data_IF_296474760898
#
_entry.id   IF_296474760898
#
_cell.length_a   1.000
_cell.length_b   1.000
_cell.length_c   1.000
_cell.angle_alpha   90.00
_cell.angle_beta   90.00
_cell.angle_gamma   90.00
#
_symmetry.space_group_name_H-M   'P 1'
#
loop_
_entity.id
_entity.type
_entity.pdbx_description
1 polymer ?
#
# COMPACT_ATOMS: atom_id res chain seq x y z
N UNK A 1 15.89 2.97 -4.29
CA UNK A 1 14.76 3.50 -4.34
C UNK A 1 14.25 5.02 -4.46
N UNK A 2 14.14 6.46 -5.19
CA UNK A 2 14.07 7.54 -4.80
C UNK A 2 12.72 8.00 -4.70
N UNK A 3 11.79 8.60 -3.48
CA UNK A 3 10.79 9.21 -3.74
C UNK A 3 10.86 10.38 -3.24
N UNK A 4 9.68 11.55 -4.32
CA UNK A 4 9.90 12.71 -3.95
C UNK A 4 9.26 13.12 -2.85
N UNK A 5 9.89 14.16 -1.77
CA UNK A 5 9.67 14.37 -0.39
C UNK A 5 7.94 15.16 -0.62
N UNK A 6 7.42 15.89 -1.74
CA UNK A 6 6.54 16.23 -1.90
C UNK A 6 5.35 15.30 -2.76
N UNK A 7 5.41 14.35 -2.14
CA UNK A 7 4.64 13.36 -2.88
C UNK A 7 3.65 13.26 -1.44
N UNK A 8 2.15 13.65 -1.72
CA UNK A 8 0.92 13.60 -0.86
C UNK A 8 0.61 12.36 -1.02
N UNK A 9 -0.15 12.02 0.14
CA UNK A 9 -0.92 10.69 0.47
C UNK A 9 -2.42 10.89 -0.24
N UNK A 10 -2.61 9.84 -1.39
CA UNK A 10 -3.84 10.27 -2.04
C UNK A 10 -4.97 9.10 -1.19
N UNK A 11 -4.46 8.26 -0.16
CA UNK A 11 -5.28 7.35 0.55
C UNK A 11 -5.30 7.89 2.08
N UNK A 12 -6.79 8.54 1.97
CA UNK A 12 -6.85 9.41 2.92
C UNK A 12 -7.81 9.03 3.91
N UNK A 13 -8.34 9.59 5.16
CA UNK A 13 -9.33 9.28 5.60
C UNK A 13 -11.24 9.70 4.88
N UNK A 14 -11.16 10.28 3.93
CA UNK A 14 -12.09 11.33 3.25
C UNK A 14 -11.83 10.89 1.67
N UNK A 15 -10.60 10.22 1.44
CA UNK A 15 -10.54 9.26 0.18
C UNK A 15 -10.61 7.84 0.14
N UNK A 16 -11.01 7.18 1.18
CA UNK A 16 -10.84 5.64 0.86
C UNK A 16 -10.64 4.69 0.02
N UNK A 17 -11.29 4.86 -0.97
CA UNK A 17 -11.18 4.14 -2.21
C UNK A 17 -9.90 3.97 -2.69
N UNK A 18 -9.18 5.00 -2.58
CA UNK A 18 -7.87 5.08 -3.25
C UNK A 18 -6.56 4.43 -1.84
N UNK A 19 -7.24 3.66 -0.74
CA UNK A 19 -6.70 3.04 0.42
C UNK A 19 -6.58 1.45 0.09
N UNK A 20 -5.79 0.81 0.45
CA UNK A 20 -6.22 -0.66 0.74
C UNK A 20 -7.48 -1.21 1.71
N UNK A 21 -8.54 -2.43 1.66
CA UNK A 21 -9.37 -2.38 2.47
C UNK A 21 -9.09 -2.38 3.96
N UNK A 22 -7.56 -3.36 4.44
CA UNK A 22 -7.04 -3.23 4.97
C UNK A 22 -5.46 -3.21 5.57
N UNK A 23 -4.66 -2.55 6.92
CA UNK A 23 -3.50 -2.91 7.21
C UNK A 23 -3.49 -4.17 8.13
N UNK A 24 -2.15 -4.88 7.82
CA UNK A 24 -1.86 -5.93 9.06
C UNK A 24 -0.51 -4.88 9.75
N UNK A 25 -1.04 -5.31 10.84
CA UNK A 25 0.00 -5.05 11.98
C UNK A 25 0.86 -5.52 12.18
N UNK A 26 2.13 -5.73 13.15
CA UNK A 26 2.84 -6.75 13.31
C UNK A 26 3.04 -7.68 14.06
N UNK A 27 1.76 -7.75 14.90
CA UNK A 27 1.02 -8.47 15.79
C UNK A 27 -0.40 -9.34 15.00
N UNK A 28 -0.42 -9.39 13.34
CA UNK A 28 -0.99 -10.16 13.08
C UNK A 28 -2.70 -9.57 12.84
N UNK A 29 -3.16 -8.04 13.86
CA UNK A 29 -3.93 -7.68 13.73
C UNK A 29 -4.82 -6.48 12.60
N UNK A 30 -6.03 -7.38 12.28
CA UNK A 30 -6.14 -6.52 11.15
C UNK A 30 -6.71 -5.09 11.21
N UNK A 31 -6.40 -4.25 10.72
CA UNK A 31 -7.16 -3.01 10.86
C UNK A 31 -7.60 -2.26 9.64
N UNK A 32 -8.98 -2.17 9.24
CA UNK A 32 -9.99 -1.59 8.32
C UNK A 32 -9.60 -0.51 8.09
N UNK A 33 -9.47 0.14 6.29
CA UNK A 33 -9.65 1.50 6.23
C UNK A 33 -10.83 2.41 6.67
N UNK A 34 -12.01 2.15 7.68
CA UNK A 34 -12.36 2.58 8.00
C UNK A 34 -12.54 3.19 9.32
N UNK A 35 -11.59 2.37 9.66
CA UNK A 35 -11.33 2.73 11.58
C UNK A 35 -10.15 3.92 11.27
N UNK A 36 -10.89 5.27 11.51
CA UNK A 36 -9.80 6.43 11.13
C UNK A 36 -8.88 7.18 12.03
N UNK A 37 -9.16 6.49 13.41
CA UNK A 37 -8.37 5.99 14.33
C UNK A 37 -7.17 5.38 14.85
N UNK A 38 -7.32 4.11 13.84
CA UNK A 38 -5.87 3.35 14.14
C UNK A 38 -5.09 3.20 12.12
N UNK A 39 -6.19 3.26 11.53
CA UNK A 39 -5.20 2.91 9.91
C UNK A 39 -4.48 4.12 9.37
N UNK A 40 -3.73 3.52 8.99
CA UNK A 40 -1.75 4.50 9.00
C UNK A 40 -2.09 4.80 7.49
N UNK A 41 -3.33 5.90 7.15
CA UNK A 41 -3.22 6.46 5.78
C UNK A 41 -1.65 6.83 5.31
N UNK A 42 -1.37 7.48 6.31
CA UNK A 42 0.16 8.24 5.65
C UNK A 42 0.67 7.20 5.17
N UNK A 43 1.03 5.99 5.52
CA UNK A 43 1.73 4.97 5.05
C UNK A 43 1.62 4.67 3.72
N UNK A 44 0.19 4.50 3.03
CA UNK A 44 0.11 4.19 1.75
C UNK A 44 -0.41 5.99 0.88
N UNK A 45 0.47 5.63 -0.31
CA UNK A 45 0.08 6.50 -1.12
C UNK A 45 -1.13 6.18 -1.70
N UNK A 46 -1.46 5.46 -2.83
CA UNK A 46 -2.60 4.60 -3.68
C UNK A 46 -2.54 3.17 -3.56
N UNK A 47 -3.75 2.94 -3.78
CA UNK A 47 -4.47 1.36 -3.99
C UNK A 47 -5.29 1.86 -5.43
N UNK A 48 -5.27 0.54 -5.41
CA UNK A 48 -5.95 0.44 -6.82
C UNK A 48 -6.31 -0.92 -7.67
N UNK A 49 -8.11 -1.24 -7.06
CA UNK A 49 -8.04 -3.05 -7.58
C UNK A 49 -7.91 -3.21 -8.93
N UNK A 50 -7.49 -4.63 -9.65
CA UNK A 50 -7.43 -5.30 -10.73
C UNK A 50 -8.53 -4.58 -11.16
N UNK A 51 -8.91 -4.39 -12.85
CA UNK A 51 -9.81 -3.95 -13.69
C UNK A 51 -11.13 -4.99 -14.04
N UNK A 52 -10.57 -6.43 -13.68
CA UNK A 52 -11.20 -7.57 -14.20
C UNK A 52 -11.49 -8.61 -12.67
N UNK A 53 -11.43 -7.77 -11.43
CA UNK A 53 -11.79 -7.95 -9.96
C UNK A 53 -13.70 -8.61 -9.83
N UNK A 54 -13.76 -9.68 -9.69
CA UNK A 54 -14.85 -9.95 -9.74
C UNK A 54 -15.94 -9.35 -8.32
N UNK A 55 -15.42 -9.78 -7.06
CA UNK A 55 -15.61 -9.02 -5.34
C UNK A 55 -15.10 -7.85 -5.02
N UNK A 56 -14.80 -6.64 -5.62
CA UNK A 56 -14.31 -5.95 -4.79
C UNK A 56 -15.31 -5.11 -3.75
N UNK A 57 -14.45 -5.23 -2.62
CA UNK A 57 -15.11 -4.28 -1.35
C UNK A 57 -15.48 -2.61 -1.86
N UNK A 58 -16.69 -1.85 -2.04
CA UNK A 58 -16.58 -0.67 -2.16
C UNK A 58 -16.96 0.04 -0.59
N UNK A 59 -15.79 1.13 -1.01
CA UNK A 59 -15.53 2.12 -1.94
C UNK A 59 -14.24 1.49 -3.01
N UNK A 60 -14.11 1.25 -4.29
CA UNK A 60 -12.51 1.00 -4.68
C UNK A 60 -12.49 2.14 -6.03
N UNK A 61 -11.24 1.87 -6.26
CA UNK A 61 -10.86 2.63 -7.94
C UNK A 61 -10.66 1.02 -8.73
N UNK A 62 -10.65 1.29 -10.01
CA UNK A 62 -9.81 0.26 -10.74
C UNK A 62 -8.58 0.74 -11.36
N UNK A 63 -7.45 0.08 -11.64
CA UNK A 63 -6.40 0.70 -12.43
C UNK A 63 -6.67 1.60 -13.41
N UNK A 64 -6.08 2.46 -14.12
CA UNK A 64 -6.38 3.17 -15.37
C UNK A 64 -5.61 1.64 -16.34
N UNK A 65 -6.38 1.69 -17.21
CA UNK A 65 -6.76 0.40 -17.90
C UNK A 65 -5.26 0.97 -19.44
N UNK A 66 -4.88 2.18 -19.09
CA UNK A 66 -4.36 2.25 -20.32
C UNK A 66 -2.70 2.21 -20.05
N UNK A 67 -2.45 2.68 -18.50
CA UNK A 67 -0.85 2.69 -17.74
C UNK A 67 -0.80 1.09 -17.28
N UNK A 68 -2.13 0.65 -17.43
CA UNK A 68 -1.62 -0.98 -16.57
C UNK A 68 -2.85 -2.08 -17.55
N UNK A 69 -2.62 -2.47 -18.95
CA UNK A 69 -3.35 -2.96 -19.61
C UNK A 69 -3.32 -4.26 -18.91
N UNK A 70 -2.56 -5.01 -18.38
CA UNK A 70 -3.39 -6.21 -17.68
C UNK A 70 -3.51 -5.71 -16.32
N UNK A 71 -4.53 -6.04 -15.80
CA UNK A 71 -5.46 -6.04 -15.07
C UNK A 71 -4.77 -6.30 -13.37
N UNK A 72 -3.64 -5.94 -13.59
CA UNK A 72 -3.10 -6.17 -12.05
C UNK A 72 -3.21 -4.98 -10.87
N UNK A 73 -3.31 -5.35 -9.74
CA UNK A 73 -3.65 -4.15 -8.49
C UNK A 73 -2.55 -3.58 -8.56
N UNK A 74 -2.91 -2.46 -7.84
CA UNK A 74 -1.30 -1.91 -7.37
C UNK A 74 -1.31 -1.16 -6.23
N UNK A 75 -0.25 -0.98 -5.27
CA UNK A 75 0.18 -0.44 -4.01
C UNK A 75 1.06 0.14 -3.94
N UNK A 76 0.99 1.42 -3.68
CA UNK A 76 2.06 2.36 -3.55
C UNK A 76 1.89 2.61 -1.77
N UNK A 77 3.24 2.74 -1.88
CA UNK A 77 3.68 2.86 -0.22
C UNK A 77 4.46 4.28 -0.32
N UNK A 78 4.22 5.17 0.90
CA UNK A 78 5.25 6.19 1.39
C UNK A 78 6.16 6.07 2.49
N UNK A 79 7.03 6.36 2.72
CA UNK A 79 8.13 6.60 3.40
C UNK A 79 7.20 6.47 5.35
N UNK A 80 7.42 5.56 5.52
CA UNK A 80 6.67 5.78 7.14
C UNK A 80 7.28 4.47 8.42
N UNK A 81 7.16 5.37 9.49
CA UNK A 81 7.68 4.38 10.67
C UNK A 81 7.53 2.89 10.72
N UNK A 82 6.33 2.62 10.41
CA UNK A 82 5.76 1.90 10.09
C UNK A 82 6.36 0.33 9.56
N UNK A 83 6.86 1.31 8.87
CA UNK A 83 7.63 0.00 7.21
C UNK A 83 9.21 0.08 7.85
N UNK A 84 9.68 0.71 9.29
CA UNK A 84 11.12 0.12 9.75
C UNK A 84 11.39 -0.94 10.01
N UNK A 85 10.75 -1.64 10.49
CA UNK A 85 10.81 -3.54 11.14
C UNK A 85 11.13 -3.99 9.50
N UNK A 86 10.79 -3.57 8.52
CA UNK A 86 11.30 -4.37 7.39
C UNK A 86 11.91 -3.31 6.38
N UNK A 87 12.95 -2.34 6.98
CA UNK A 87 13.77 -1.99 6.33
C UNK A 87 13.16 -0.99 4.85
N UNK A 88 11.98 -0.36 4.87
CA UNK A 88 11.82 0.63 4.31
C UNK A 88 11.83 2.00 4.27
N UNK A 89 11.79 2.93 4.20
CA UNK A 89 12.46 4.25 4.27
C UNK A 89 10.82 4.66 5.17
N UNK A 90 11.60 5.19 6.20
CA UNK A 90 11.01 5.99 7.55
C UNK A 90 10.30 7.50 7.33
N UNK A 91 10.85 8.38 6.71
CA UNK A 91 10.76 9.51 6.38
C UNK A 91 10.70 10.21 5.19
N UNK A 92 9.51 10.81 4.27
CA UNK A 92 9.62 11.34 3.36
C UNK A 92 11.57 12.21 3.73
N UNK A 93 11.97 12.47 1.94
CA UNK A 93 13.44 12.68 1.69
C UNK A 93 14.14 11.54 2.21
N UNK A 94 14.22 10.62 2.79
CA UNK A 94 15.16 9.62 2.74
C UNK A 94 15.49 8.95 1.59
N UNK A 95 16.55 8.72 1.13
CA UNK A 95 17.20 8.85 -0.51
C UNK A 95 16.74 9.08 -1.58
N UNK A 96 16.43 10.69 -1.25
CA UNK A 96 16.20 11.82 -2.00
C UNK A 96 17.40 12.36 -2.73
N UNK A 97 17.55 12.95 -3.38
CA UNK A 97 19.06 13.70 -4.09
C UNK A 97 19.32 14.59 -2.68
N UNK A 98 20.81 14.31 -3.36
CA UNK A 98 21.91 14.69 -1.78
C UNK A 98 21.76 13.30 -0.48
N UNK A 99 20.99 13.13 -0.66
CA UNK A 99 20.93 11.84 0.87
C UNK A 99 20.79 10.59 0.18
N UNK A 100 21.99 9.90 -0.52
CA UNK A 100 22.45 8.71 -0.68
C UNK A 100 22.21 7.51 0.70
N UNK A 101 21.53 6.71 0.14
CA UNK A 101 21.01 5.93 0.91
C UNK A 101 20.89 4.75 0.41
N UNK A 102 21.42 3.26 1.30
CA UNK A 102 21.23 1.88 1.22
C UNK A 102 19.95 1.33 1.73
N UNK A 103 19.56 0.17 1.64
CA UNK A 103 18.24 -0.26 2.64
C UNK A 103 18.14 -1.72 2.71
N UNK A 104 18.41 -2.54 3.26
CA UNK A 104 18.33 -3.71 3.23
C UNK A 104 16.78 -4.55 3.45
N UNK A 105 15.69 -4.57 2.15
CA UNK A 105 14.65 -4.56 2.55
C UNK A 105 14.36 -6.18 3.18
N UNK A 106 13.36 -6.42 4.06
CA UNK A 106 12.36 -7.50 4.27
C UNK A 106 11.30 -7.88 3.20
N UNK A 107 11.14 -7.81 2.01
CA UNK A 107 10.64 -8.44 1.39
C UNK A 107 9.53 -8.99 1.72
N UNK A 108 9.66 -10.01 2.00
CA UNK A 108 8.75 -11.22 2.99
C UNK A 108 8.22 -11.21 4.02
N UNK A 109 8.91 -10.24 4.64
CA UNK A 109 8.03 -9.33 5.96
C UNK A 109 7.40 -8.41 5.44
N UNK A 110 7.91 -7.55 4.81
CA UNK A 110 6.88 -6.46 3.81
C UNK A 110 5.45 -6.97 3.10
N UNK A 111 5.40 -7.94 2.48
CA UNK A 111 4.74 -7.87 1.91
C UNK A 111 3.88 -9.20 2.59
N UNK A 112 3.82 -9.76 3.62
CA UNK A 112 2.97 -10.17 4.24
C UNK A 112 2.20 -9.27 5.28
N UNK A 113 2.38 -8.35 5.36
CA UNK A 113 1.39 -6.91 5.53
C UNK A 113 0.67 -6.46 4.92
N UNK A 114 0.86 -6.34 3.42
CA UNK A 114 0.10 -5.99 2.53
C UNK A 114 -0.62 -6.70 2.51
N UNK A 115 -2.37 -5.77 1.69
CA UNK A 115 -3.37 -6.20 1.03
C UNK A 115 -3.20 -6.85 -0.41
N UNK A 116 -3.42 -7.99 -0.87
CA UNK A 116 -3.43 -8.25 -2.02
C UNK A 116 -4.80 -9.17 -2.43
N UNK A 117 -5.86 -8.31 -3.71
CA UNK A 117 -6.88 -9.02 -3.74
C UNK A 117 -6.59 -10.64 -4.11
N UNK A 118 -7.61 -11.24 -3.52
CA UNK A 118 -7.60 -12.54 -3.49
C UNK A 118 -8.59 -13.62 -4.22
N UNK A 119 -9.05 -13.35 -5.60
CA UNK A 119 -10.21 -14.26 -5.93
C UNK A 119 -10.28 -15.21 -4.96
N UNK A 120 -11.28 -15.58 -4.16
CA UNK A 120 -11.69 -16.53 -3.69
C UNK A 120 -12.11 -17.82 -4.66
N UNK A 121 -11.37 -18.60 -5.32
CA UNK A 121 -11.88 -19.60 -6.72
C UNK A 121 -10.12 -20.49 -6.18
N UNK A 122 -9.59 -21.11 -5.50
CA UNK A 122 -8.90 -22.05 -5.40
C UNK A 122 -7.45 -21.71 -5.68
N UNK A 123 -6.87 -21.87 -4.80
CA UNK A 123 -5.41 -22.04 -4.69
C UNK A 123 -5.29 -22.38 -2.85
N UNK A 124 -5.18 -24.13 -2.62
CA UNK A 124 -5.11 -24.24 -1.69
C UNK A 124 -3.57 -24.60 -1.93
N UNK A 125 -2.40 -23.56 -1.28
CA UNK A 125 -0.68 -23.64 -1.76
C UNK A 125 -0.57 -24.71 -0.52
#
# INVERSE_FOLDING_TARGET
MIINPETAAWCSPTNIGNCPPFHITPNNTKVYRNNTSHFPYSAYHYYCAPGNAEHLEKPYSTCDPYSNPQAQELLQLLPHPIWADYGYPTKQGDGWVGDGRTWELDVGGLSSRLYFYQVSGIVNC
#
